data_IF_136770271137
#
_entry.id   IF_136770271137
#
_cell.length_a   1.000
_cell.length_b   1.000
_cell.length_c   1.000
_cell.angle_alpha   90.00
_cell.angle_beta   90.00
_cell.angle_gamma   90.00
#
_symmetry.space_group_name_H-M   'P 1'
#
loop_
_entity.id
_entity.type
_entity.pdbx_description
1 polymer ?
#
# COMPACT_ATOMS: atom_id res chain seq x y z
N UNK A 1 -38.39 -18.24 -9.19
CA UNK A 1 -38.01 -16.97 -9.83
C UNK A 1 -37.27 -17.19 -8.35
N UNK A 2 -35.61 -17.42 -8.57
CA UNK A 2 -34.60 -17.05 -7.98
C UNK A 2 -34.12 -15.80 -7.73
N UNK A 3 -34.59 -15.08 -6.56
CA UNK A 3 -33.91 -13.84 -5.92
C UNK A 3 -32.72 -14.06 -5.96
N UNK A 4 -31.87 -12.82 -6.58
CA UNK A 4 -30.44 -13.33 -6.64
C UNK A 4 -30.44 -11.66 -5.62
N UNK A 5 -29.43 -11.12 -4.61
CA UNK A 5 -28.72 -10.58 -3.78
C UNK A 5 -27.98 -9.61 -4.58
N UNK A 6 -28.29 -7.89 -5.38
CA UNK A 6 -27.78 -7.63 -5.97
C UNK A 6 -26.77 -6.65 -5.13
N UNK A 7 -27.14 -6.98 -4.02
CA UNK A 7 -26.03 -5.72 -2.64
C UNK A 7 -24.90 -6.29 -2.49
N UNK A 8 -23.62 -5.52 -1.31
CA UNK A 8 -22.77 -5.65 -1.22
C UNK A 8 -22.84 -7.26 -0.54
N UNK A 9 -21.03 -7.75 -0.55
CA UNK A 9 -20.88 -9.22 0.32
C UNK A 9 -19.69 -8.86 1.06
N UNK A 10 -20.47 -9.45 2.35
CA UNK A 10 -18.79 -9.34 3.68
C UNK A 10 -17.65 -10.31 2.22
N UNK A 11 -16.65 -9.10 2.74
CA UNK A 11 -15.48 -9.80 2.09
C UNK A 11 -14.58 -11.07 2.62
N UNK A 12 -14.05 -11.98 1.84
CA UNK A 12 -13.66 -13.26 2.31
C UNK A 12 -12.17 -13.53 2.29
N UNK A 13 -11.91 -14.27 3.22
CA UNK A 13 -10.39 -14.47 3.31
C UNK A 13 -10.03 -16.06 2.54
N UNK A 14 -9.22 -15.70 2.02
CA UNK A 14 -8.26 -17.15 1.27
C UNK A 14 -6.91 -17.40 1.79
N UNK A 15 -6.09 -18.08 1.52
CA UNK A 15 -4.45 -18.19 1.71
C UNK A 15 -3.79 -18.84 0.53
N UNK A 16 -3.18 -17.74 -0.02
CA UNK A 16 -1.72 -18.98 -1.05
C UNK A 16 -0.76 -18.80 -0.28
N UNK A 17 -0.09 -20.24 -0.56
CA UNK A 17 1.28 -20.99 -0.04
C UNK A 17 2.28 -20.65 -0.57
N UNK A 18 3.42 -19.98 0.09
CA UNK A 18 4.56 -19.26 -0.54
C UNK A 18 5.25 -20.92 -0.93
N UNK A 19 5.44 -21.20 -1.73
CA UNK A 19 6.19 -22.59 -2.06
C UNK A 19 7.70 -22.75 -2.12
N UNK A 20 8.39 -21.21 -2.22
CA UNK A 20 9.49 -20.99 -2.21
C UNK A 20 10.24 -20.85 -1.00
N UNK A 21 9.17 -20.54 0.48
CA UNK A 21 9.90 -20.40 2.10
C UNK A 21 9.54 -21.55 2.61
N UNK A 22 10.83 -21.97 3.46
CA UNK A 22 10.27 -22.68 4.60
C UNK A 22 9.29 -22.71 5.09
N UNK A 23 8.86 -23.90 5.85
CA UNK A 23 7.91 -24.49 6.41
C UNK A 23 6.55 -23.57 5.73
N UNK A 24 6.48 -23.12 4.21
CA UNK A 24 5.48 -23.34 3.69
C UNK A 24 4.58 -22.07 4.18
N UNK A 25 4.78 -20.81 4.46
CA UNK A 25 3.81 -20.11 4.93
C UNK A 25 3.05 -19.71 3.77
N UNK A 26 1.68 -18.63 4.81
CA UNK A 26 0.48 -18.75 4.19
C UNK A 26 0.48 -17.31 4.02
N UNK A 27 0.31 -16.57 2.45
CA UNK A 27 0.10 -15.16 2.70
C UNK A 27 -1.72 -15.14 2.58
N UNK A 28 -2.37 -14.60 3.18
CA UNK A 28 -3.83 -14.33 3.80
C UNK A 28 -3.97 -12.88 2.89
N UNK A 29 -5.01 -13.14 1.53
CA UNK A 29 -5.48 -12.35 0.81
C UNK A 29 -6.86 -11.99 1.53
N UNK A 30 -7.70 -11.00 1.37
CA UNK A 30 -9.08 -10.45 1.54
C UNK A 30 -9.56 -10.35 0.22
N UNK A 31 -10.41 -11.13 -0.22
CA UNK A 31 -11.21 -10.96 -1.80
C UNK A 31 -12.35 -9.70 -1.17
N UNK A 32 -12.25 -8.63 -1.97
CA UNK A 32 -12.54 -7.24 -2.22
C UNK A 32 -13.82 -7.66 -2.88
N UNK A 33 -14.03 -8.57 -3.63
CA UNK A 33 -15.45 -8.30 -4.71
C UNK A 33 -16.62 -8.48 -4.25
N UNK A 34 -17.05 -7.81 -4.53
CA UNK A 34 -18.34 -6.96 -4.23
C UNK A 34 -18.21 -6.43 -2.66
N UNK A 35 -17.20 -6.18 -2.22
CA UNK A 35 -17.17 -5.34 -0.71
C UNK A 35 -17.97 -3.84 -0.50
N UNK A 36 -18.63 -3.76 0.39
CA UNK A 36 -19.44 -1.96 0.85
C UNK A 36 -18.19 -1.44 0.08
N UNK A 37 -17.31 -1.47 0.71
CA UNK A 37 -16.23 -0.33 0.77
C UNK A 37 -15.14 -0.16 -0.71
N UNK A 38 -16.20 -0.77 -2.03
CA UNK A 38 -14.66 -1.52 -2.87
C UNK A 38 -15.22 -0.04 -4.07
N UNK A 39 -16.07 0.23 -3.86
CA UNK A 39 -16.47 1.43 -5.10
C UNK A 39 -15.79 2.65 -4.59
N UNK A 40 -15.68 3.23 -2.99
CA UNK A 40 -15.24 3.93 -2.42
C UNK A 40 -13.57 3.80 -2.68
N UNK A 41 -12.60 2.74 -2.27
CA UNK A 41 -11.34 2.49 -2.69
C UNK A 41 -10.82 2.64 -3.98
N UNK A 42 -11.82 2.04 -4.64
CA UNK A 42 -11.65 2.09 -6.32
C UNK A 42 -11.36 3.63 -6.77
N UNK A 43 -12.76 4.31 -6.61
CA UNK A 43 -12.80 6.00 -6.71
C UNK A 43 -11.46 6.88 -6.14
N UNK A 44 -10.98 6.33 -5.15
CA UNK A 44 -9.60 6.69 -4.33
C UNK A 44 -8.48 6.50 -4.95
N UNK A 45 -8.16 5.36 -5.19
CA UNK A 45 -6.98 4.78 -6.07
C UNK A 45 -6.90 5.38 -7.21
N UNK A 46 -7.76 5.81 -8.13
CA UNK A 46 -7.59 6.57 -9.31
C UNK A 46 -7.60 8.18 -9.39
N UNK A 47 -7.87 8.29 -7.83
CA UNK A 47 -7.24 9.69 -7.75
C UNK A 47 -6.27 9.97 -7.78
N UNK A 48 -5.26 8.92 -6.58
CA UNK A 48 -4.22 9.10 -6.32
C UNK A 48 -3.09 8.55 -7.15
N UNK A 49 -3.41 7.83 -8.02
CA UNK A 49 -2.49 6.88 -8.89
C UNK A 49 -1.60 7.85 -9.60
N UNK A 50 -2.15 8.90 -10.06
CA UNK A 50 -1.18 9.99 -10.76
C UNK A 50 -0.53 10.62 -9.82
N UNK A 51 -0.57 10.85 -8.40
CA UNK A 51 0.62 11.32 -7.45
C UNK A 51 1.93 10.09 -7.47
N UNK A 52 1.01 9.01 -7.00
CA UNK A 52 2.22 7.74 -6.73
C UNK A 52 3.02 7.73 -8.34
N UNK A 53 2.92 7.87 -9.34
CA UNK A 53 3.77 7.99 -10.05
C UNK A 53 4.88 8.95 -10.33
N UNK A 54 4.80 9.72 -9.76
CA UNK A 54 5.25 11.26 -9.07
C UNK A 54 6.41 10.79 -7.84
N UNK A 55 6.35 9.50 -6.90
CA UNK A 55 7.52 9.69 -6.05
C UNK A 55 8.22 9.48 -6.51
N UNK A 56 9.76 9.56 -5.77
CA UNK A 56 11.15 9.59 -5.73
C UNK A 56 11.78 8.26 -5.98
N UNK A 57 11.17 7.65 -5.44
CA UNK A 57 11.53 6.15 -5.80
C UNK A 57 10.84 4.80 -6.31
N UNK A 58 9.87 5.60 -7.14
CA UNK A 58 8.61 4.47 -7.63
C UNK A 58 9.50 4.54 -9.09
N UNK A 59 9.28 3.07 -8.93
CA UNK A 59 10.03 2.28 -10.09
C UNK A 59 8.64 1.41 -11.20
N UNK A 60 8.48 1.41 -12.19
CA UNK A 60 7.57 1.42 -13.50
C UNK A 60 7.54 -0.65 -13.19
N UNK A 61 8.28 -1.13 -13.63
CA UNK A 61 8.60 -2.54 -13.79
C UNK A 61 9.77 -2.79 -13.62
N UNK A 62 10.28 -4.11 -13.55
CA UNK A 62 11.59 -4.62 -13.82
C UNK A 62 12.42 -4.30 -14.67
N UNK A 63 11.98 -3.68 -15.95
CA UNK A 63 12.45 -3.45 -17.09
C UNK A 63 13.09 -2.13 -17.16
N UNK A 64 12.08 -1.41 -16.22
CA UNK A 64 13.25 -0.03 -15.96
C UNK A 64 13.96 -0.23 -15.29
N UNK A 65 13.72 -0.60 -14.25
CA UNK A 65 14.52 -1.20 -12.82
C UNK A 65 15.96 -1.19 -13.17
N UNK A 66 16.33 -2.49 -14.62
CA UNK A 66 17.39 -3.41 -15.02
C UNK A 66 18.08 -1.88 -15.49
N UNK A 67 17.29 -1.56 -16.43
CA UNK A 67 17.69 0.02 -17.53
C UNK A 67 18.14 0.96 -16.48
N UNK A 68 17.80 1.24 -14.95
CA UNK A 68 18.30 2.55 -14.44
C UNK A 68 19.79 1.68 -13.66
N UNK A 69 19.73 0.53 -13.55
CA UNK A 69 21.13 -0.32 -12.99
C UNK A 69 22.06 -0.77 -14.03
N UNK A 70 21.85 -0.72 -15.39
CA UNK A 70 22.91 -1.12 -16.19
C UNK A 70 23.92 0.11 -16.48
N UNK A 71 23.56 1.29 -16.12
CA UNK A 71 25.31 2.39 -16.02
C UNK A 71 25.53 2.57 -15.11
N UNK A 72 25.05 1.77 -13.65
CA UNK A 72 25.59 2.04 -12.26
C UNK A 72 26.51 1.10 -12.19
N UNK A 73 27.80 1.39 -11.95
CA UNK A 73 29.48 0.92 -12.08
C UNK A 73 29.34 1.10 -10.81
N UNK A 74 29.72 0.09 -9.67
CA UNK A 74 30.37 -0.09 -8.55
C UNK A 74 31.53 0.28 -8.21
N UNK A 75 31.78 1.47 -7.87
CA UNK A 75 33.24 1.53 -7.43
C UNK A 75 34.34 0.54 -6.48
N UNK A 76 35.67 0.71 -6.73
CA UNK A 76 36.42 -0.48 -6.12
C UNK A 76 36.28 -0.25 -4.60
N UNK A 77 35.74 0.68 -4.02
CA UNK A 77 35.50 1.16 -2.52
C UNK A 77 33.76 1.16 -2.44
N UNK A 78 33.10 0.67 -3.25
CA UNK A 78 31.76 1.00 -2.86
C UNK A 78 31.18 -0.82 -2.76
N UNK A 79 30.33 -0.53 -1.83
CA UNK A 79 29.27 -2.02 -1.99
C UNK A 79 28.19 -1.88 -2.24
N UNK A 80 27.21 -2.57 -2.96
CA UNK A 80 25.89 -3.04 -3.34
C UNK A 80 25.20 -3.81 -1.84
N UNK A 81 24.01 -2.95 -1.53
CA UNK A 81 23.42 -3.20 0.00
C UNK A 81 22.21 -3.78 -1.06
N UNK A 82 21.44 -4.56 -0.50
CA UNK A 82 19.80 -4.98 -0.72
C UNK A 82 19.27 -4.98 0.81
N UNK A 83 18.18 -4.57 0.55
CA UNK A 83 16.96 -5.07 1.95
C UNK A 83 15.83 -5.58 1.48
N UNK A 84 15.60 -6.62 2.31
CA UNK A 84 14.05 -6.81 2.06
C UNK A 84 13.03 -6.71 3.36
N UNK A 85 12.04 -5.86 2.81
CA UNK A 85 11.25 -5.74 4.09
C UNK A 85 9.74 -6.85 4.18
N UNK A 86 10.16 -6.88 5.60
CA UNK A 86 9.78 -8.17 5.81
C UNK A 86 8.22 -8.01 6.23
N UNK A 87 6.85 -8.95 6.01
CA UNK A 87 5.53 -7.95 6.21
C UNK A 87 4.68 -7.04 6.11
N UNK A 88 5.39 -6.28 4.87
CA UNK A 88 4.98 -4.54 3.99
C UNK A 88 3.49 -4.43 5.08
N UNK A 89 2.47 -5.22 4.08
CA UNK A 89 0.87 -4.31 4.31
C UNK A 89 0.70 -4.60 5.62
N UNK A 90 0.65 -5.44 6.39
CA UNK A 90 0.53 -5.88 7.69
C UNK A 90 0.84 -4.46 8.64
N UNK A 91 2.67 -4.14 8.44
CA UNK A 91 2.80 -3.31 8.68
C UNK A 91 2.59 -1.61 8.49
N UNK A 92 2.27 -1.77 6.98
CA UNK A 92 1.78 -0.38 7.06
C UNK A 92 1.22 0.69 8.24
N UNK A 93 1.39 1.15 9.24
CA UNK A 93 0.76 2.75 9.79
C UNK A 93 -0.19 3.26 8.41
N UNK A 94 -2.08 2.77 8.54
CA UNK A 94 -2.79 3.05 7.60
C UNK A 94 -3.19 4.97 7.84
N UNK A 95 -2.88 5.15 9.32
CA UNK A 95 -3.11 6.49 10.15
C UNK A 95 -2.15 7.56 9.08
N UNK A 96 -0.83 6.90 9.29
CA UNK A 96 0.22 7.67 8.63
C UNK A 96 -0.26 7.86 7.39
N UNK A 97 -0.25 6.20 6.37
CA UNK A 97 -0.37 6.46 4.84
C UNK A 97 -1.52 7.41 4.55
N UNK A 98 -2.26 7.02 5.10
CA UNK A 98 -3.66 8.35 4.94
C UNK A 98 -3.63 9.56 4.99
N UNK A 99 -2.49 10.22 6.16
CA UNK A 99 -2.26 11.85 6.10
C UNK A 99 -2.04 11.96 5.29
N UNK A 100 -0.31 11.26 4.62
CA UNK A 100 0.83 11.35 3.33
C UNK A 100 -0.24 11.46 2.55
N UNK A 101 -0.69 10.33 1.72
CA UNK A 101 -1.57 10.53 0.68
C UNK A 101 -2.71 11.67 0.96
N UNK A 102 -3.41 12.21 1.53
CA UNK A 102 -4.23 13.33 1.58
C UNK A 102 -3.21 14.41 1.38
N UNK A 103 -1.98 14.56 2.07
CA UNK A 103 -0.93 15.76 1.60
C UNK A 103 -0.97 15.85 0.21
N UNK A 104 -0.54 14.95 -0.44
CA UNK A 104 -0.24 14.55 -1.84
C UNK A 104 -1.60 14.96 -2.53
N UNK A 105 -2.18 14.88 -2.64
CA UNK A 105 -3.75 14.96 -2.74
C UNK A 105 -3.98 16.31 -3.08
N UNK A 106 -4.10 17.34 -1.77
CA UNK A 106 -4.31 18.50 -1.37
C UNK A 106 -2.97 19.57 -2.39
N UNK A 107 -1.67 18.81 -2.02
CA UNK A 107 -0.47 19.84 -2.37
C UNK A 107 -0.36 19.95 -3.72
N UNK A 108 -0.63 19.21 -4.33
CA UNK A 108 -0.95 19.61 -6.01
C UNK A 108 -1.60 20.29 -6.94
N UNK A 109 -1.65 21.31 -6.65
CA UNK A 109 -2.31 22.62 -6.45
C UNK A 109 -2.76 22.88 -7.59
N UNK A 110 -3.35 22.36 -8.35
CA UNK A 110 -3.28 22.50 -10.23
C UNK A 110 -4.32 21.52 -11.00
N UNK A 111 -5.06 20.84 -10.36
CA UNK A 111 -5.53 19.98 -10.72
C UNK A 111 -6.97 19.26 -10.69
N UNK A 112 -7.46 18.86 -9.21
CA UNK A 112 -8.41 18.84 -8.45
C UNK A 112 -9.82 19.92 -9.15
N UNK A 113 -10.28 19.88 -10.18
CA UNK A 113 -11.31 20.24 -10.80
C UNK A 113 -12.22 19.50 -10.53
N UNK A 114 -12.06 17.98 -10.47
CA UNK A 114 -12.85 16.92 -10.14
C UNK A 114 -13.73 17.27 -9.07
N UNK A 115 -14.01 17.29 -7.73
CA UNK A 115 -14.67 17.44 -6.60
C UNK A 115 -14.47 18.67 -5.67
N UNK A 116 -16.15 19.73 -5.91
CA UNK A 116 -15.96 20.72 -4.99
C UNK A 116 -15.95 20.29 -3.25
N UNK A 117 -15.04 19.10 -3.07
CA UNK A 117 -15.14 18.68 -1.93
C UNK A 117 -13.92 19.53 -1.24
N UNK A 118 -14.45 20.63 -0.34
CA UNK A 118 -13.64 21.85 -0.26
C UNK A 118 -13.02 21.67 1.00
N UNK A 119 -12.38 20.58 1.90
CA UNK A 119 -11.68 19.93 2.92
C UNK A 119 -11.09 18.62 2.96
N UNK A 120 -9.33 18.96 3.69
CA UNK A 120 -9.11 18.00 4.28
C UNK A 120 -9.65 16.49 4.56
N UNK A 121 -10.36 16.60 5.71
CA UNK A 121 -11.43 16.11 6.23
C UNK A 121 -12.46 15.39 5.50
N UNK A 122 -12.60 15.81 4.36
CA UNK A 122 -13.38 14.99 3.82
C UNK A 122 -12.30 13.67 2.81
N UNK A 123 -11.21 13.69 2.50
CA UNK A 123 -11.00 12.55 2.15
C UNK A 123 -9.89 11.44 3.10
N UNK A 124 -9.56 12.09 4.08
CA UNK A 124 -9.30 11.02 5.83
C UNK A 124 -11.01 10.45 6.05
N UNK A 125 -11.93 11.37 5.57
CA UNK A 125 -13.14 10.34 6.04
C UNK A 125 -13.24 9.23 5.52
N UNK A 126 -13.18 9.60 3.63
CA UNK A 126 -13.32 8.56 2.49
C UNK A 126 -12.02 7.62 2.83
N UNK A 127 -10.87 7.69 3.00
CA UNK A 127 -9.58 6.87 3.62
C UNK A 127 -10.12 5.80 4.72
N UNK A 128 -10.37 6.73 5.35
CA UNK A 128 -11.16 5.77 6.76
C UNK A 128 -12.16 4.72 6.58
N UNK A 129 -13.42 5.37 6.01
CA UNK A 129 -14.32 4.12 5.15
C UNK A 129 -13.99 3.43 4.06
N UNK A 130 -12.73 3.48 3.45
CA UNK A 130 -12.51 2.59 2.39
C UNK A 130 -11.13 1.53 3.46
N UNK A 131 -10.54 1.74 4.45
CA UNK A 131 -9.32 1.08 4.78
C UNK A 131 -9.81 0.34 6.07
N UNK A 132 -10.17 1.53 7.16
CA UNK A 132 -10.79 0.80 8.80
C UNK A 132 -11.71 0.22 8.54
N UNK A 133 -12.11 -0.63 9.94
CA UNK A 133 -12.83 -2.02 10.22
C UNK A 133 -13.60 -2.53 9.05
N UNK A 134 -12.27 -2.62 7.85
CA UNK A 134 -12.54 -4.33 7.08
C UNK A 134 -12.67 -5.07 7.93
N UNK A 135 -13.96 -5.70 7.61
CA UNK A 135 -14.61 -6.82 8.12
C UNK A 135 -14.85 -7.91 7.05
N UNK A 136 -13.92 -9.68 7.74
CA UNK A 136 -14.33 -10.27 6.77
C UNK A 136 -14.28 -11.72 6.80
N UNK A 137 -15.26 -12.60 6.42
CA UNK A 137 -15.48 -14.01 6.93
C UNK A 137 -14.09 -15.06 6.55
N UNK A 138 -13.48 -16.01 7.76
CA UNK A 138 -13.20 -17.30 7.06
C UNK A 138 -13.88 -18.01 8.29
N UNK A 139 -14.48 -19.73 7.84
CA UNK A 139 -14.86 -20.82 8.20
C UNK A 139 -16.28 -19.83 8.89
N UNK A 140 -16.88 -19.66 8.45
CA UNK A 140 -18.38 -18.76 9.11
C UNK A 140 -18.00 -17.80 10.11
N UNK A 141 -17.10 -17.38 10.82
CA UNK A 141 -16.48 -16.85 11.56
C UNK A 141 -15.95 -15.13 11.41
N UNK A 142 -16.18 -14.09 11.88
CA UNK A 142 -15.97 -12.70 11.50
C UNK A 142 -14.90 -12.39 11.93
N UNK A 143 -14.14 -11.65 11.42
CA UNK A 143 -12.83 -11.05 12.00
C UNK A 143 -13.20 -9.43 11.34
N UNK A 144 -12.06 -8.39 12.00
CA UNK A 144 -11.84 -7.31 11.57
C UNK A 144 -10.08 -6.83 11.45
N UNK A 145 -9.66 -6.53 11.04
CA UNK A 145 -8.03 -6.17 10.65
C UNK A 145 -8.55 -4.89 11.71
N UNK A 146 -7.30 -5.32 12.73
CA UNK A 146 -7.24 -4.29 13.09
C UNK A 146 -6.05 -3.09 12.73
N UNK A 147 -4.56 -3.50 11.95
CA UNK A 147 -4.03 -2.56 11.70
C UNK A 147 -3.36 -3.34 9.98
N UNK A 148 -2.80 -2.54 9.37
CA UNK A 148 -1.90 -2.53 7.84
C UNK A 148 -3.04 -2.13 7.44
N UNK A 149 -2.80 -2.22 5.95
CA UNK A 149 -3.41 -1.98 4.84
C UNK A 149 -4.04 -4.15 4.38
N UNK A 150 -5.10 -3.99 3.70
CA UNK A 150 -5.48 -5.48 3.45
C UNK A 150 -5.26 -5.98 2.19
N UNK A 151 -4.37 -7.05 1.95
CA UNK A 151 -3.78 -7.87 1.13
C UNK A 151 -5.49 -7.98 0.21
N UNK A 152 -5.12 -7.66 -1.05
CA UNK A 152 -6.46 -7.66 -1.73
C UNK A 152 -7.32 -6.43 -2.03
N UNK A 153 -6.99 -5.19 -0.85
CA UNK A 153 -7.57 -3.78 -1.12
C UNK A 153 -6.88 -2.94 -2.58
N UNK A 154 -7.32 -2.39 -3.12
CA UNK A 154 -7.29 -1.56 -4.16
C UNK A 154 -6.20 -0.60 -3.66
N UNK A 155 -6.42 0.11 -2.58
CA UNK A 155 -5.52 0.94 -1.95
C UNK A 155 -4.55 0.21 -1.48
N UNK A 156 -4.19 -0.90 -1.51
CA UNK A 156 -3.08 -1.25 -0.45
C UNK A 156 -2.10 -1.33 -1.00
N UNK A 157 -1.64 -1.43 -2.17
CA UNK A 157 -0.04 -1.19 -2.85
C UNK A 157 0.06 0.31 -3.29
N UNK A 158 -0.89 1.29 -3.45
CA UNK A 158 -0.19 2.64 -3.50
C UNK A 158 -0.36 2.87 -1.96
N UNK A 159 -0.89 2.64 -1.05
CA UNK A 159 -0.53 3.55 0.16
C UNK A 159 0.69 3.07 0.88
N UNK A 160 1.54 1.44 0.48
CA UNK A 160 2.17 0.91 0.82
C UNK A 160 3.76 1.49 -0.04
N UNK A 161 3.64 2.15 -0.94
CA UNK A 161 4.34 2.91 -2.00
C UNK A 161 4.59 4.49 -1.26
N UNK A 162 3.71 4.90 -0.62
CA UNK A 162 3.26 5.76 -0.24
C UNK A 162 4.14 6.17 0.63
N UNK A 163 4.17 4.91 2.14
CA UNK A 163 4.35 4.99 3.21
C UNK A 163 5.86 4.23 3.04
N UNK A 164 6.38 3.52 2.22
CA UNK A 164 7.87 3.25 2.14
C UNK A 164 8.65 4.58 1.38
N UNK A 165 8.38 5.16 0.52
CA UNK A 165 8.99 6.59 0.25
C UNK A 165 9.03 7.67 1.09
N UNK A 166 8.31 7.82 2.01
CA UNK A 166 8.07 8.37 3.45
C UNK A 166 8.95 8.01 4.23
N UNK A 167 9.62 6.34 4.46
CA UNK A 167 10.37 6.06 5.27
C UNK A 167 11.29 6.20 4.86
N UNK A 168 11.76 5.82 3.58
CA UNK A 168 13.23 6.01 2.63
C UNK A 168 13.84 7.49 3.49
N UNK A 169 12.62 8.78 2.92
CA UNK A 169 13.00 10.14 2.93
C UNK A 169 13.20 10.59 4.37
N UNK A 170 12.81 9.80 5.44
CA UNK A 170 12.83 9.77 7.04
C UNK A 170 14.74 9.14 6.89
N UNK A 171 14.56 7.94 6.82
CA UNK A 171 16.05 6.74 6.95
C UNK A 171 16.90 7.66 6.41
N UNK A 172 17.10 8.21 5.29
CA UNK A 172 18.07 8.81 4.50
C UNK A 172 18.60 10.27 5.12
N UNK A 173 17.87 11.00 5.48
CA UNK A 173 18.24 12.21 6.76
C UNK A 173 18.84 11.46 8.00
N UNK A 174 18.74 10.41 8.22
CA UNK A 174 19.47 9.63 10.15
C UNK A 174 20.37 8.78 9.02
N UNK A 175 21.63 9.51 8.65
CA UNK A 175 22.99 8.49 8.45
C UNK A 175 23.52 7.24 9.00
N UNK A 176 22.88 6.39 10.17
CA UNK A 176 22.57 5.76 10.87
C UNK A 176 22.89 4.36 10.57
N UNK A 177 22.11 4.33 9.36
CA UNK A 177 21.79 2.81 8.93
C UNK A 177 22.76 2.03 8.73
N UNK A 178 24.33 2.38 9.08
CA UNK A 178 25.49 1.67 9.08
C UNK A 178 26.42 0.95 10.07
N UNK A 179 26.10 1.84 10.93
CA UNK A 179 26.25 1.63 12.40
C UNK A 179 25.43 0.60 13.21
N UNK A 180 24.41 0.35 12.90
CA UNK A 180 23.00 -0.35 13.92
C UNK A 180 23.88 -2.30 12.80
N UNK A 181 24.17 -2.03 11.67
CA UNK A 181 24.05 -3.96 10.95
C UNK A 181 25.54 -4.14 11.61
N UNK A 182 26.85 -4.04 12.25
CA UNK A 182 27.93 -4.33 12.61
C UNK A 182 28.77 -4.96 11.16
N UNK A 183 28.34 -4.66 10.48
CA UNK A 183 29.56 -4.64 9.22
C UNK A 183 30.77 -3.82 9.04
N UNK A 184 31.47 -5.00 10.09
CA UNK A 184 33.14 -4.66 9.61
C UNK A 184 33.37 -5.80 9.56
#
# INVERSE_FOLDING_TARGET
MKLFVSGSSIPTIYCTVKVHKQNYPLRPIISMCNAPNYKIAAHLASMIKQCNDQLSSYVKDSFEFVKMLQNNIVGSNEIMLSFDVESLYPNVSVTEAIDIAVKMLWGTNKTMKFMKLTKSETYILLFNLALRNLQFRLYNEYYRQKEGVAMGSLLAPILADIFMNNLEKKTYRTTDIIKNYNMD
#
